data_IF_976770753067
#
_entry.id   IF_976770753067
#
_cell.length_a   1.000
_cell.length_b   1.000
_cell.length_c   1.000
_cell.angle_alpha   90.00
_cell.angle_beta   90.00
_cell.angle_gamma   90.00
#
_symmetry.space_group_name_H-M   'P 1'
#
loop_
_entity.id
_entity.type
_entity.pdbx_description
1 polymer ?
#
# COMPACT_ATOMS: atom_id res chain seq x y z
N UNK A 1 7.27 -2.40 3.90
CA UNK A 1 8.75 -2.87 4.95
C UNK A 1 7.67 -4.57 5.52
N UNK A 2 8.40 -5.06 5.12
CA UNK A 2 7.65 -6.71 5.72
C UNK A 2 8.81 -6.50 6.98
N UNK A 3 7.91 -6.84 8.33
CA UNK A 3 8.09 -6.81 9.11
C UNK A 3 10.09 -7.31 9.47
N UNK A 4 10.71 -6.24 10.00
CA UNK A 4 11.99 -7.32 10.13
C UNK A 4 11.63 -8.21 11.02
N UNK A 5 12.27 -9.47 11.54
CA UNK A 5 12.21 -10.36 12.81
C UNK A 5 12.78 -9.72 13.67
N UNK A 6 11.80 -9.32 14.53
CA UNK A 6 11.80 -8.69 15.99
C UNK A 6 12.81 -9.48 16.88
N UNK A 7 13.34 -10.82 16.27
CA UNK A 7 14.31 -11.72 17.23
C UNK A 7 15.34 -11.57 16.99
N UNK A 8 16.54 -11.36 17.99
CA UNK A 8 17.88 -11.52 17.40
C UNK A 8 18.45 -13.29 16.90
N UNK A 9 19.62 -13.06 16.37
CA UNK A 9 19.75 -13.97 15.96
C UNK A 9 19.92 -15.51 17.38
N UNK A 10 20.39 -15.32 18.45
CA UNK A 10 20.27 -16.28 19.50
C UNK A 10 18.85 -16.37 19.48
N UNK A 11 17.67 -15.73 19.65
CA UNK A 11 16.70 -15.97 19.96
C UNK A 11 15.96 -16.97 18.68
N UNK A 12 15.94 -17.11 17.39
CA UNK A 12 15.22 -17.15 16.69
C UNK A 12 16.49 -18.64 16.68
N UNK A 13 17.68 -18.65 16.81
CA UNK A 13 18.40 -20.34 17.23
C UNK A 13 17.58 -21.13 18.33
N UNK A 14 17.17 -20.16 19.42
CA UNK A 14 16.21 -21.20 20.09
C UNK A 14 15.28 -21.55 19.82
N UNK A 15 14.48 -20.46 19.31
CA UNK A 15 13.11 -21.10 18.64
C UNK A 15 13.24 -22.20 18.02
N UNK A 16 14.56 -22.59 17.05
CA UNK A 16 14.50 -23.45 16.12
C UNK A 16 15.13 -25.07 16.70
N UNK A 17 15.47 -24.41 17.81
CA UNK A 17 16.55 -25.64 18.51
C UNK A 17 14.90 -26.60 18.96
N UNK A 18 14.36 -25.31 19.81
CA UNK A 18 12.61 -25.84 20.51
C UNK A 18 11.75 -26.80 19.59
N UNK A 19 12.12 -26.21 18.49
CA UNK A 19 10.90 -27.25 17.13
C UNK A 19 11.65 -28.27 17.00
N UNK A 20 12.78 -28.43 16.91
CA UNK A 20 14.00 -29.68 16.41
C UNK A 20 13.60 -30.76 17.85
N UNK A 21 14.08 -30.08 18.73
CA UNK A 21 13.83 -31.32 20.42
C UNK A 21 12.09 -31.78 20.30
N UNK A 22 11.33 -30.88 19.71
CA UNK A 22 10.00 -30.87 19.99
C UNK A 22 9.37 -32.11 18.78
N UNK A 23 10.35 -32.60 17.97
CA UNK A 23 10.19 -33.14 16.46
C UNK A 23 9.40 -33.06 15.51
N UNK A 24 9.05 -31.86 15.23
CA UNK A 24 8.96 -31.21 14.21
C UNK A 24 10.29 -31.32 13.08
N UNK A 25 9.79 -31.87 11.91
CA UNK A 25 10.15 -32.19 10.95
C UNK A 25 10.44 -31.17 10.09
N UNK A 26 11.33 -31.10 9.35
CA UNK A 26 12.14 -29.79 7.76
C UNK A 26 11.98 -28.44 8.72
N UNK A 27 12.71 -28.35 10.06
CA UNK A 27 13.03 -27.31 10.35
C UNK A 27 14.09 -26.66 9.53
N UNK A 28 14.22 -25.48 9.20
CA UNK A 28 14.65 -24.14 8.46
C UNK A 28 16.38 -24.39 9.15
N UNK A 29 17.53 -23.40 8.87
CA UNK A 29 18.54 -23.75 9.67
C UNK A 29 18.36 -21.89 9.32
N UNK A 30 19.06 -20.97 10.39
CA UNK A 30 18.89 -19.80 10.82
C UNK A 30 19.32 -18.86 9.52
N UNK A 31 20.04 -19.50 8.46
CA UNK A 31 20.90 -19.19 7.32
C UNK A 31 19.75 -19.25 5.93
N UNK A 32 18.69 -20.50 6.10
CA UNK A 32 17.82 -20.51 5.29
C UNK A 32 16.73 -19.40 4.90
N UNK A 33 16.64 -18.94 6.86
CA UNK A 33 15.38 -18.18 6.84
C UNK A 33 15.98 -16.53 6.43
N UNK A 34 17.09 -16.40 6.92
CA UNK A 34 17.39 -15.10 6.61
C UNK A 34 17.89 -15.03 5.04
N UNK A 35 17.88 -15.70 4.34
CA UNK A 35 18.33 -16.28 2.87
C UNK A 35 16.27 -15.74 2.43
N UNK A 36 15.63 -16.52 2.72
CA UNK A 36 14.23 -16.16 2.42
C UNK A 36 13.32 -15.02 2.81
N UNK A 37 14.21 -14.00 3.84
CA UNK A 37 14.25 -13.26 4.58
C UNK A 37 13.86 -11.98 3.31
N UNK A 38 15.83 -12.27 2.67
CA UNK A 38 16.04 -11.41 1.61
C UNK A 38 15.31 -11.43 0.19
N UNK A 39 14.89 -12.56 0.43
CA UNK A 39 14.61 -12.94 -1.31
C UNK A 39 13.09 -12.23 -1.07
N UNK A 40 11.96 -12.03 0.13
CA UNK A 40 11.21 -11.54 0.06
C UNK A 40 11.14 -9.81 0.39
N UNK A 41 11.81 -9.75 0.77
CA UNK A 41 12.22 -8.11 1.01
C UNK A 41 12.86 -7.67 -0.56
N UNK A 42 12.84 -8.27 -1.53
CA UNK A 42 13.81 -7.84 -2.96
C UNK A 42 12.24 -8.17 -3.37
N UNK A 43 11.39 -8.52 -3.35
CA UNK A 43 9.83 -9.24 -4.00
C UNK A 43 8.98 -7.85 -3.65
N UNK A 44 8.92 -7.56 -2.03
CA UNK A 44 7.37 -7.35 -1.32
C UNK A 44 8.44 -6.21 -0.85
N UNK A 45 9.37 -5.71 -0.57
CA UNK A 45 9.91 -4.72 0.65
C UNK A 45 9.87 -3.73 0.25
N UNK A 46 9.59 -2.13 1.21
CA UNK A 46 9.55 -1.44 0.35
C UNK A 46 10.81 -0.72 0.23
N UNK A 47 11.16 0.45 -0.76
CA UNK A 47 12.37 0.32 -1.20
C UNK A 47 12.75 1.67 -0.63
N UNK A 48 13.79 1.65 0.35
CA UNK A 48 14.92 2.95 0.99
C UNK A 48 15.69 4.00 0.11
N UNK A 49 14.68 5.09 -0.17
CA UNK A 49 15.65 6.19 -1.29
C UNK A 49 16.18 7.15 -0.53
N UNK A 50 17.70 7.12 -1.03
CA UNK A 50 18.41 8.29 -0.40
C UNK A 50 18.03 9.71 -1.51
N UNK A 51 18.55 10.74 -0.52
CA UNK A 51 18.38 12.60 -1.11
C UNK A 51 19.23 12.59 -0.28
N UNK A 52 19.66 13.65 -1.42
CA UNK A 52 20.89 14.81 -0.92
C UNK A 52 20.00 15.96 -0.16
N UNK A 53 20.36 16.33 0.96
CA UNK A 53 19.22 17.80 1.75
C UNK A 53 20.16 18.93 0.83
N UNK A 54 18.91 20.35 0.62
CA UNK A 54 19.72 21.44 0.45
C UNK A 54 20.75 21.66 1.13
N UNK A 55 21.06 21.01 2.42
CA UNK A 55 22.23 21.68 3.25
C UNK A 55 23.33 20.69 2.83
N UNK A 56 23.39 19.98 2.13
CA UNK A 56 24.27 18.80 1.80
C UNK A 56 24.09 17.50 2.39
N UNK A 57 23.75 17.57 3.56
CA UNK A 57 22.87 16.59 4.31
C UNK A 57 22.06 15.05 3.84
N UNK A 58 22.82 13.72 3.48
CA UNK A 58 21.86 12.99 2.92
C UNK A 58 21.01 12.74 3.87
N UNK A 59 19.59 12.24 3.50
CA UNK A 59 18.61 11.55 4.32
C UNK A 59 18.25 10.86 3.53
N UNK A 60 16.86 9.97 4.50
CA UNK A 60 16.23 8.77 3.83
C UNK A 60 15.35 9.13 3.85
N UNK A 61 14.40 8.26 2.85
CA UNK A 61 12.79 7.88 3.07
C UNK A 61 12.58 6.72 2.46
N UNK A 62 11.51 5.91 2.50
CA UNK A 62 10.68 5.26 1.99
C UNK A 62 9.66 5.47 1.00
N UNK A 63 9.92 4.63 -0.38
CA UNK A 63 8.91 4.65 -1.25
C UNK A 63 8.05 4.84 -1.37
N UNK A 64 7.05 6.11 -1.32
CA UNK A 64 5.93 6.19 -1.33
C UNK A 64 4.80 5.49 -2.49
N UNK A 65 5.43 4.92 -3.26
CA UNK A 65 4.85 3.90 -4.36
C UNK A 65 4.96 2.78 -3.72
N UNK A 66 5.85 2.22 -3.50
CA UNK A 66 5.87 0.87 -2.67
C UNK A 66 4.88 0.76 -1.30
N UNK A 67 4.76 1.75 -0.86
CA UNK A 67 3.74 1.82 0.23
C UNK A 67 2.15 1.37 -0.70
N UNK A 68 2.17 2.38 -1.10
CA UNK A 68 0.90 2.88 -2.14
C UNK A 68 0.62 1.12 -2.66
N UNK A 69 1.28 0.46 -3.28
CA UNK A 69 1.78 -0.43 -4.06
C UNK A 69 1.14 -1.69 -2.83
N UNK A 70 1.79 -2.21 -1.56
CA UNK A 70 1.17 -2.53 -0.76
C UNK A 70 -0.14 -2.34 -0.16
N UNK A 71 -0.48 -0.99 0.09
CA UNK A 71 -2.11 -0.85 0.51
C UNK A 71 -3.23 -1.17 -0.84
N UNK A 72 -2.55 -1.47 -1.73
CA UNK A 72 -3.60 -1.48 -2.50
C UNK A 72 -3.89 -2.79 -2.95
N UNK A 73 -2.92 -3.65 -2.59
CA UNK A 73 -2.91 -5.33 -3.04
C UNK A 73 -3.06 -5.98 -1.47
N UNK A 74 -3.42 -4.50 -0.28
CA UNK A 74 -3.67 -5.83 0.72
C UNK A 74 -5.59 -6.02 0.83
N UNK A 75 -5.88 -6.95 0.95
CA UNK A 75 -7.49 -7.27 0.87
C UNK A 75 -8.50 -6.70 2.15
N UNK A 76 -7.37 -6.89 3.38
CA UNK A 76 -8.48 -6.29 4.15
C UNK A 76 -8.22 -4.23 4.39
N UNK A 77 -7.20 -3.80 3.55
CA UNK A 77 -7.71 -2.49 3.63
C UNK A 77 -8.17 -1.64 2.19
N UNK A 78 -8.04 -2.89 0.68
CA UNK A 78 -8.65 -2.53 -0.30
C UNK A 78 -10.38 -2.35 -0.10
N UNK A 79 -11.21 -2.39 0.62
CA UNK A 79 -12.50 -2.11 0.59
C UNK A 79 -12.81 -0.94 1.06
N UNK A 80 -11.87 -0.22 1.95
CA UNK A 80 -11.56 0.65 2.73
C UNK A 80 -10.64 2.14 1.56
N UNK A 81 -10.36 1.73 0.82
CA UNK A 81 -9.95 2.59 0.18
C UNK A 81 -11.13 3.07 -0.71
N UNK A 82 -11.00 4.55 -0.52
CA UNK A 82 -12.20 5.72 -1.90
C UNK A 82 -11.18 6.08 -2.46
N UNK A 83 -11.45 6.21 -4.38
CA UNK A 83 -10.90 6.69 -5.29
C UNK A 83 -11.69 7.64 -5.28
N UNK A 84 -12.71 7.88 -5.54
CA UNK A 84 -14.11 9.34 -5.95
C UNK A 84 -14.16 9.69 -5.34
N UNK A 85 -14.18 11.50 -5.57
CA UNK A 85 -14.50 12.81 -4.74
C UNK A 85 -16.62 11.73 -4.63
N UNK A 86 -16.61 12.20 -4.00
CA UNK A 86 -18.14 11.79 -3.36
C UNK A 86 -18.77 13.18 -2.60
N UNK A 87 -19.78 13.32 -3.15
CA UNK A 87 -20.99 14.65 -2.65
C UNK A 87 -21.64 14.24 -1.51
N UNK A 88 -21.49 14.17 -0.41
CA UNK A 88 -22.80 14.27 0.81
C UNK A 88 -23.06 15.74 1.66
N UNK A 89 -23.37 16.11 0.51
CA UNK A 89 -24.17 16.92 0.72
C UNK A 89 -23.47 18.38 1.59
N UNK A 90 -24.33 18.74 3.06
CA UNK A 90 -23.62 19.77 3.74
C UNK A 90 -22.95 18.77 4.95
N UNK A 91 -22.54 17.61 4.22
CA UNK A 91 -21.68 16.63 5.56
C UNK A 91 -20.46 16.28 5.18
N UNK A 92 -19.15 17.15 6.26
CA UNK A 92 -18.29 16.07 5.51
C UNK A 92 -17.30 15.90 6.74
N UNK A 93 -17.04 14.57 6.11
CA UNK A 93 -16.58 13.26 7.62
C UNK A 93 -15.23 13.19 6.96
N UNK A 94 -15.09 12.87 5.24
CA UNK A 94 -13.77 12.70 4.83
C UNK A 94 -12.96 13.49 4.14
N UNK A 95 -12.07 13.40 3.48
CA UNK A 95 -11.18 14.42 2.86
C UNK A 95 -12.04 14.28 1.05
N UNK A 96 -11.97 13.30 0.70
CA UNK A 96 -13.03 13.42 -0.34
C UNK A 96 -14.25 13.59 -0.78
N UNK A 97 -14.88 14.21 0.42
CA UNK A 97 -16.19 15.06 0.01
C UNK A 97 -16.05 16.46 0.31
N UNK A 98 -14.92 17.18 0.38
CA UNK A 98 -14.30 18.10 0.63
C UNK A 98 -14.78 18.99 -1.13
N UNK A 99 -15.10 20.40 -0.78
CA UNK A 99 -15.07 20.97 -2.20
C UNK A 99 -13.64 21.15 -2.86
N UNK A 100 -12.38 21.14 -2.32
CA UNK A 100 -11.31 20.85 -3.55
C UNK A 100 -11.51 19.79 -4.15
N UNK A 101 -12.27 18.41 -3.68
CA UNK A 101 -12.23 17.53 -4.52
C UNK A 101 -12.97 17.37 -5.78
N UNK A 102 -14.18 17.80 -5.21
CA UNK A 102 -15.48 17.73 -6.58
C UNK A 102 -15.30 19.04 -7.47
N UNK A 103 -14.97 20.30 -6.52
CA UNK A 103 -15.14 21.62 -8.06
C UNK A 103 -13.50 22.21 -7.80
N UNK A 104 -12.65 22.03 -7.35
CA UNK A 104 -11.47 22.57 -7.42
C UNK A 104 -10.66 22.11 -7.84
N UNK A 105 -10.03 20.60 -8.14
CA UNK A 105 -9.26 19.94 -8.89
C UNK A 105 -9.94 19.72 -10.07
N UNK A 106 -8.37 20.14 -11.21
CA UNK A 106 -8.25 19.39 -12.64
C UNK A 106 -9.04 18.38 -12.61
N UNK A 107 -9.79 18.00 -14.16
CA UNK A 107 -10.46 16.82 -14.04
C UNK A 107 -9.09 15.53 -14.88
N UNK A 108 -8.13 16.14 -15.37
CA UNK A 108 -7.10 15.69 -15.78
C UNK A 108 -6.62 14.64 -14.47
N UNK A 109 -6.16 15.06 -13.13
CA UNK A 109 -5.65 15.12 -12.31
C UNK A 109 -6.90 14.37 -11.37
N UNK A 110 -8.03 13.94 -11.80
CA UNK A 110 -8.64 13.49 -10.83
C UNK A 110 -8.82 11.66 -11.47
N UNK A 111 -9.97 10.91 -11.00
CA UNK A 111 -9.52 9.42 -11.04
C UNK A 111 -11.37 9.53 -12.67
N UNK A 112 -10.64 9.15 -14.13
CA UNK A 112 -11.21 9.60 -14.82
C UNK A 112 -12.34 8.94 -15.67
N UNK A 113 -13.10 8.37 -14.48
CA UNK A 113 -13.87 7.39 -14.71
C UNK A 113 -14.38 6.66 -13.83
N UNK A 114 -16.08 6.98 -14.03
CA UNK A 114 -17.17 6.49 -12.73
C UNK A 114 -17.89 5.04 -13.60
N UNK A 115 -18.26 4.36 -12.33
CA UNK A 115 -18.66 2.77 -12.72
C UNK A 115 -20.06 3.53 -12.14
N UNK A 116 -21.48 3.46 -12.63
CA UNK A 116 -22.94 3.40 -12.76
C UNK A 116 -23.51 2.22 -13.04
N UNK A 117 -24.13 1.39 -12.40
CA UNK A 117 -25.03 0.30 -12.62
C UNK A 117 -24.09 -0.60 -13.61
N UNK A 118 -23.20 -0.77 -13.70
CA UNK A 118 -22.56 -1.31 -14.22
C UNK A 118 -21.95 -1.31 -15.25
N UNK A 119 -22.00 0.41 -15.65
CA UNK A 119 -21.72 1.00 -16.78
C UNK A 119 -20.54 1.93 -16.49
N UNK A 120 -19.77 1.86 -17.35
CA UNK A 120 -18.75 2.80 -17.01
C UNK A 120 -18.68 4.12 -17.88
N UNK A 121 -18.20 5.39 -17.21
CA UNK A 121 -18.34 6.66 -17.95
C UNK A 121 -17.39 7.20 -17.43
N UNK A 122 -16.61 7.85 -18.71
CA UNK A 122 -15.13 8.50 -18.84
C UNK A 122 -15.57 9.82 -18.82
N UNK A 123 -14.57 10.95 -18.18
CA UNK A 123 -14.40 12.24 -18.16
C UNK A 123 -14.41 12.61 -19.57
N UNK A 124 -15.13 13.46 -20.22
CA UNK A 124 -15.34 14.09 -21.14
C UNK A 124 -15.74 13.25 -22.54
N UNK A 125 -16.43 11.90 -21.88
CA UNK A 125 -17.75 10.52 -22.78
C UNK A 125 -18.42 11.67 -23.11
N UNK A 126 -19.56 11.28 -24.18
CA UNK A 126 -20.49 11.85 -24.38
C UNK A 126 -21.85 10.65 -23.72
N UNK A 127 -22.53 11.01 -22.42
CA UNK A 127 -23.93 10.16 -21.85
C UNK A 127 -25.02 11.02 -22.48
N UNK A 128 -26.16 9.85 -22.24
CA UNK A 128 -27.28 10.33 -22.42
C UNK A 128 -27.99 10.31 -21.28
N UNK A 129 -28.41 11.56 -20.87
CA UNK A 129 -29.55 11.58 -19.60
C UNK A 129 -30.75 10.47 -19.55
N UNK A 130 -30.65 9.98 -18.24
CA UNK A 130 -31.51 9.44 -18.15
C UNK A 130 -33.23 10.05 -18.04
N UNK A 131 -33.15 11.11 -18.22
CA UNK A 131 -34.32 11.92 -18.84
C UNK A 131 -34.71 12.32 -20.35
N UNK A 132 -33.79 11.45 -21.20
CA UNK A 132 -33.84 11.57 -22.56
C UNK A 132 -33.27 12.98 -23.31
#
# INVERSE_FOLDING_TARGET
HLPCSVFSCRQLDLFLWLLKVNGVDDVPTPSSLKRTHIALQKICGIRTLQYDGALGNPYYVNSLGDIIAQEMVNPHIRPHLHFYPEDSGPHLSEARQAECWLHEMDNNTLTPMVELRGQRFFIYELAKLTSG
#
